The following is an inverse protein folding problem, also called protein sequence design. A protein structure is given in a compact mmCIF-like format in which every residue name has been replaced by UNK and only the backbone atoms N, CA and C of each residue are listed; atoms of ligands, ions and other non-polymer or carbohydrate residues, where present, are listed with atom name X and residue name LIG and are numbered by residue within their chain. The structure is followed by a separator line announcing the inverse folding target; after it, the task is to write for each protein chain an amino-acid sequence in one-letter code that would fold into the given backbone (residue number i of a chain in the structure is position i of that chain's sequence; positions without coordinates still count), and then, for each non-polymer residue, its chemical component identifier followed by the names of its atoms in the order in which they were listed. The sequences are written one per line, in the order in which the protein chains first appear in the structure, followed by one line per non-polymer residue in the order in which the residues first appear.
data_IF_936485030693
#
_entry.id   IF_936485030693
#
_cell.length_a   1.000
_cell.length_b   1.000
_cell.length_c   1.000
_cell.angle_alpha   90.00
_cell.angle_beta   90.00
_cell.angle_gamma   90.00
#
_symmetry.space_group_name_H-M   'P 1'
#
loop_
_entity.id
_entity.type
_entity.pdbx_description
1 polymer ?
#
# COMPACT_ATOMS: atom_id res chain seq x y z
N UNK A 1 -7.23 -21.85 12.20
CA UNK A 1 -6.18 -20.54 11.85
C UNK A 1 -6.73 -19.79 11.24
N UNK A 2 -6.45 -18.12 11.81
CA UNK A 2 -7.14 -17.12 11.43
C UNK A 2 -6.73 -16.77 10.27
N UNK A 3 -7.64 -16.15 9.31
CA UNK A 3 -7.60 -15.65 7.62
C UNK A 3 -6.06 -15.09 7.82
N UNK A 4 -5.71 -13.82 8.89
CA UNK A 4 -4.90 -13.30 9.03
C UNK A 4 -3.33 -13.98 9.01
N UNK A 5 -3.18 -14.88 10.07
CA UNK A 5 -2.41 -15.99 10.18
C UNK A 5 -2.20 -17.03 8.81
N UNK A 6 -2.78 -16.96 7.64
CA UNK A 6 -2.61 -17.52 7.00
C UNK A 6 -2.06 -16.81 5.77
N UNK A 7 -2.46 -15.31 5.91
CA UNK A 7 -1.83 -14.44 4.92
C UNK A 7 -0.60 -14.42 5.65
N UNK A 8 -0.10 -14.01 6.89
CA UNK A 8 1.28 -14.03 6.90
C UNK A 8 2.33 -15.02 6.82
N UNK A 9 1.53 -16.68 6.57
CA UNK A 9 2.20 -17.42 6.05
C UNK A 9 2.55 -17.50 4.40
N UNK A 10 1.61 -16.95 3.96
CA UNK A 10 1.60 -16.70 2.56
C UNK A 10 3.14 -15.76 2.04
N UNK A 11 2.35 -14.77 2.49
CA UNK A 11 3.66 -13.56 2.90
C UNK A 11 4.92 -14.36 3.06
N UNK A 12 5.30 -15.14 4.24
CA UNK A 12 6.30 -15.53 4.46
C UNK A 12 7.40 -16.45 3.36
N UNK A 13 6.27 -17.29 2.60
CA UNK A 13 6.72 -18.46 1.69
C UNK A 13 7.28 -18.07 0.56
N UNK A 14 6.37 -16.39 0.21
CA UNK A 14 7.24 -15.52 -0.67
C UNK A 14 8.51 -14.79 -0.24
N UNK A 15 8.28 -13.89 0.58
CA UNK A 15 9.32 -13.51 1.02
C UNK A 15 10.56 -14.18 0.90
N UNK A 16 11.09 -15.60 1.48
CA UNK A 16 12.21 -16.33 1.37
C UNK A 16 12.50 -16.15 -0.10
N UNK A 17 11.48 -16.25 -0.74
CA UNK A 17 12.57 -16.62 -2.35
C UNK A 17 13.57 -15.21 -2.99
N UNK A 18 14.02 -15.79 -3.70
CA UNK A 18 15.07 -15.08 -4.29
C UNK A 18 14.81 -13.69 -4.91
N UNK A 19 14.98 -12.60 -4.54
CA UNK A 19 14.28 -11.90 -5.84
C UNK A 19 15.18 -11.65 -7.15
N UNK A 20 14.40 -11.25 -8.33
CA UNK A 20 15.00 -10.96 -9.61
C UNK A 20 15.27 -9.59 -9.81
N UNK A 21 16.14 -9.04 -9.84
CA UNK A 21 17.20 -7.93 -10.45
C UNK A 21 16.46 -7.48 -11.25
N UNK A 22 15.65 -7.87 -12.69
CA UNK A 22 15.58 -8.09 -13.64
C UNK A 22 13.88 -7.31 -13.52
N UNK A 23 13.24 -7.36 -12.00
CA UNK A 23 11.62 -7.37 -12.12
C UNK A 23 11.50 -6.10 -12.70
N UNK A 24 10.39 -5.53 -13.71
CA UNK A 24 9.85 -4.15 -13.80
C UNK A 24 9.17 -3.72 -12.54
N UNK A 25 8.63 -2.17 -12.73
CA UNK A 25 8.57 -1.74 -10.98
C UNK A 25 7.20 -2.17 -10.38
N UNK A 26 6.01 -2.78 -11.40
CA UNK A 26 4.98 -3.39 -11.49
C UNK A 26 5.23 -5.02 -10.33
N UNK A 27 6.08 -5.53 -11.16
CA UNK A 27 6.25 -6.82 -10.70
C UNK A 27 7.07 -7.01 -9.17
N UNK A 28 7.76 -5.85 -9.01
CA UNK A 28 8.41 -5.52 -7.25
C UNK A 28 7.17 -5.38 -6.44
N UNK A 29 6.03 -5.10 -7.07
CA UNK A 29 4.67 -4.67 -5.93
C UNK A 29 4.45 -5.93 -5.41
N UNK A 30 3.44 -6.26 -4.04
CA UNK A 30 2.81 -7.14 -3.47
C UNK A 30 2.04 -6.61 -3.21
N UNK A 31 0.68 -7.10 -3.31
CA UNK A 31 -0.25 -6.91 -2.59
C UNK A 31 -0.88 -8.07 -1.23
N UNK A 32 -1.17 -7.65 -0.48
CA UNK A 32 -1.54 -8.17 0.68
C UNK A 32 -3.12 -7.97 0.50
N UNK A 33 -3.71 -8.42 0.26
CA UNK A 33 -5.19 -8.53 0.32
C UNK A 33 -6.04 -9.69 1.50
N UNK A 34 -6.64 -8.60 1.80
CA UNK A 34 -7.69 -9.10 3.02
C UNK A 34 -9.04 -8.13 3.27
N UNK A 35 -9.51 -9.06 3.57
CA UNK A 35 -11.15 -8.10 3.92
C UNK A 35 -11.08 -7.23 5.06
N UNK A 36 -12.04 -6.03 4.50
CA UNK A 36 -11.95 -4.90 5.17
C UNK A 36 -12.23 -4.97 6.58
N UNK A 37 -12.88 -5.92 7.14
CA UNK A 37 -13.13 -6.25 8.65
C UNK A 37 -12.46 -6.76 9.53
N UNK A 38 -10.89 -7.25 8.83
CA UNK A 38 -9.76 -7.93 9.27
C UNK A 38 -9.35 -6.58 9.49
N UNK A 39 -9.48 -5.37 9.43
CA UNK A 39 -8.49 -3.65 8.86
C UNK A 39 -7.67 -3.97 10.42
N UNK A 40 -8.62 -4.43 11.59
CA UNK A 40 -7.95 -3.84 13.11
C UNK A 40 -7.03 -5.20 13.34
N UNK A 41 -7.67 -6.21 13.12
CA UNK A 41 -6.67 -7.50 13.13
C UNK A 41 -5.16 -7.30 12.62
N UNK A 42 -5.16 -7.09 11.12
CA UNK A 42 -4.06 -6.87 10.41
C UNK A 42 -3.07 -5.69 11.15
N UNK A 43 -3.84 -4.60 11.66
CA UNK A 43 -2.86 -3.44 12.03
C UNK A 43 -2.14 -4.17 13.20
N UNK A 44 -2.87 -4.57 14.55
CA UNK A 44 -2.49 -6.01 15.17
C UNK A 44 -1.01 -6.57 14.87
N UNK A 45 -1.15 -6.52 13.58
CA UNK A 45 -0.58 -8.29 13.51
C UNK A 45 1.27 -7.54 12.19
N UNK A 46 1.02 -6.75 11.74
CA UNK A 46 1.98 -5.90 11.36
C UNK A 46 3.34 -5.82 11.47
N UNK A 47 3.06 -6.22 13.32
CA UNK A 47 4.92 -6.60 13.43
C UNK A 47 5.28 -8.14 12.86
N UNK A 48 4.07 -8.72 12.82
CA UNK A 48 4.47 -10.21 12.40
C UNK A 48 4.91 -10.17 11.28
N UNK A 49 4.36 -9.27 10.16
CA UNK A 49 5.18 -9.01 8.92
C UNK A 49 6.73 -8.58 8.68
N UNK A 50 6.70 -7.96 9.40
CA UNK A 50 8.10 -7.56 9.94
C UNK A 50 9.17 -8.55 10.45
N UNK A 51 8.90 -9.25 11.37
CA UNK A 51 9.55 -9.77 12.10
C UNK A 51 9.52 -11.35 10.32
N UNK A 52 8.93 -11.63 9.76
CA UNK A 52 9.29 -12.48 8.89
C UNK A 52 10.16 -11.86 7.46
N UNK A 53 9.80 -10.69 7.18
CA UNK A 53 10.91 -10.39 6.52
C UNK A 53 12.17 -10.15 6.95
N UNK A 54 12.25 -9.61 7.77
CA UNK A 54 13.67 -9.18 8.40
C UNK A 54 14.56 -10.99 8.53
N UNK A 55 13.84 -11.89 9.00
CA UNK A 55 13.97 -13.49 9.10
C UNK A 55 14.86 -13.79 7.75
N UNK A 56 14.38 -13.47 6.63
CA UNK A 56 14.28 -13.46 5.27
C UNK A 56 15.57 -13.22 4.83
N UNK A 57 16.20 -12.03 5.84
CA UNK A 57 17.49 -10.87 5.16
C UNK A 57 16.73 -9.96 4.92
N UNK A 58 15.99 -9.13 4.82
CA UNK A 58 15.64 -7.96 4.14
C UNK A 58 15.09 -6.68 5.32
N UNK A 59 15.71 -5.97 4.98
CA UNK A 59 15.19 -4.37 5.37
C UNK A 59 13.32 -3.87 5.58
N UNK A 60 12.49 -3.38 6.69
CA UNK A 60 11.56 -3.55 6.86
C UNK A 60 11.43 -1.39 6.94
N UNK A 61 10.41 -0.92 6.18
CA UNK A 61 10.21 0.39 6.85
C UNK A 61 8.63 0.59 6.42
N UNK A 62 7.74 1.08 7.25
CA UNK A 62 6.25 1.61 7.14
C UNK A 62 6.09 2.88 6.69
N UNK A 63 5.71 3.34 5.35
CA UNK A 63 5.01 4.50 4.58
C UNK A 63 3.41 4.81 4.75
N UNK A 64 2.60 5.22 6.21
CA UNK A 64 1.35 5.26 6.53
C UNK A 64 0.69 6.31 5.89
N UNK A 65 -0.11 6.32 4.88
CA UNK A 65 -1.08 6.56 4.72
C UNK A 65 -2.29 7.50 5.11
N UNK A 66 -2.37 6.82 6.28
CA UNK A 66 -3.73 6.69 7.35
C UNK A 66 -4.56 8.26 7.59
N UNK A 67 -3.30 9.66 7.46
CA UNK A 67 -3.58 10.74 8.17
C UNK A 67 -2.94 12.21 7.00
N UNK A 68 -2.57 11.13 5.93
CA UNK A 68 -1.79 11.75 4.94
C UNK A 68 -3.15 12.88 4.58
N UNK A 69 -4.22 12.53 4.18
CA UNK A 69 -5.22 13.82 3.89
C UNK A 69 -5.49 14.53 4.62
N UNK A 70 -5.32 14.23 5.57
CA UNK A 70 -5.88 15.48 6.64
C UNK A 70 -4.99 16.29 6.98
N UNK A 71 -3.32 15.99 7.02
CA UNK A 71 -2.07 16.73 6.80
C UNK A 71 -2.02 17.63 5.77
N UNK A 72 -2.58 17.07 4.60
CA UNK A 72 -2.28 17.85 3.27
C UNK A 72 -3.19 18.98 3.42
N UNK A 73 -4.80 18.62 3.58
CA UNK A 73 -5.78 19.29 3.42
C UNK A 73 -5.81 20.66 4.43
N UNK A 74 -5.88 20.16 6.20
CA UNK A 74 -5.26 21.15 7.25
C UNK A 74 -4.73 22.43 6.85
N UNK A 75 -4.11 22.43 6.48
CA UNK A 75 -3.50 23.53 6.46
C UNK A 75 -3.33 24.78 5.25
N UNK A 76 -4.40 24.09 4.20
CA UNK A 76 -5.00 24.88 3.20
C UNK A 76 -5.92 25.99 3.46
N UNK A 77 -5.34 27.38 2.67
CA UNK A 77 -6.39 28.26 2.77
C UNK A 77 -7.83 28.36 3.08
N UNK A 78 -8.00 27.48 1.99
CA UNK A 78 -9.51 26.73 2.37
C UNK A 78 -10.12 25.40 2.43
N UNK A 79 -9.63 25.34 3.38
CA UNK A 79 -9.97 24.11 4.01
C UNK A 79 -11.28 23.90 4.62
N UNK A 80 -11.63 25.02 5.09
CA UNK A 80 -13.24 25.59 5.65
C UNK A 80 -14.20 25.10 4.63
N UNK A 81 -14.13 25.45 3.33
CA UNK A 81 -14.67 25.61 2.31
C UNK A 81 -15.13 23.98 1.93
N UNK A 82 -13.70 23.86 1.67
CA UNK A 82 -13.56 22.43 0.93
C UNK A 82 -14.39 21.21 1.99
N UNK A 83 -14.82 21.55 3.55
CA UNK A 83 -15.42 20.62 4.39
C UNK A 83 -17.07 20.81 3.66
N UNK A 84 -17.36 21.95 3.26
CA UNK A 84 -18.83 22.70 3.59
C UNK A 84 -18.88 21.96 1.76
N UNK A 85 -18.12 22.02 0.78
CA UNK A 85 -18.40 21.75 -0.68
C UNK A 85 -17.97 20.67 -1.21
N UNK A 86 -17.37 19.73 -0.73
CA UNK A 86 -16.41 18.79 -1.25
C UNK A 86 -16.17 18.12 -2.33
N UNK A 87 -17.37 18.65 -3.20
CA UNK A 87 -17.26 18.54 -4.80
C UNK A 87 -16.19 19.47 -5.03
N UNK A 88 -15.75 20.19 -4.17
CA UNK A 88 -14.84 21.15 -4.79
C UNK A 88 -13.45 20.65 -4.65
N UNK A 89 -12.90 19.50 -4.15
CA UNK A 89 -12.05 18.54 -3.89
C UNK A 89 -11.84 18.13 -5.09
N UNK A 90 -12.18 17.81 -6.11
CA UNK A 90 -12.21 17.00 -7.42
C UNK A 90 -10.75 17.31 -7.99
N UNK A 91 -11.21 19.03 -8.28
CA UNK A 91 -9.86 19.74 -8.73
C UNK A 91 -8.38 19.89 -8.11
N UNK A 92 -8.56 19.56 -6.48
CA UNK A 92 -7.47 19.87 -5.70
C UNK A 92 -6.45 18.29 -5.89
N UNK A 93 -7.30 17.12 -5.72
CA UNK A 93 -6.69 15.88 -5.65
C UNK A 93 -5.40 15.46 -6.55
N UNK A 94 -5.56 16.35 -7.65
CA UNK A 94 -3.60 15.83 -7.97
C UNK A 94 -3.09 16.22 -7.46
N UNK A 95 -3.00 17.71 -6.83
CA UNK A 95 -2.10 18.00 -5.78
C UNK A 95 -2.07 17.67 -4.56
N UNK A 96 -2.73 16.85 -4.25
CA UNK A 96 -3.24 15.88 -2.80
C UNK A 96 -2.26 14.70 -3.12
N UNK A 97 -2.20 13.84 -4.82
CA UNK A 97 -0.59 12.79 -5.22
C UNK A 97 0.24 13.49 -5.06
N UNK A 98 0.34 14.40 -5.65
CA UNK A 98 1.76 15.03 -5.60
C UNK A 98 2.36 15.65 -4.33
N UNK A 99 1.44 15.86 -3.35
CA UNK A 99 2.11 15.71 -1.57
C UNK A 99 2.44 14.45 -1.55
N UNK A 100 1.72 13.03 -1.51
CA UNK A 100 1.59 11.94 -1.23
C UNK A 100 3.32 11.84 -1.69
N UNK A 101 3.41 11.39 -3.29
CA UNK A 101 4.75 11.81 -4.14
C UNK A 101 5.83 12.56 -3.19
N UNK A 102 6.18 13.54 -2.74
CA UNK A 102 6.99 14.35 -2.63
C UNK A 102 7.34 13.68 -0.71
N UNK A 103 6.43 13.46 -0.29
CA UNK A 103 6.74 13.14 1.12
C UNK A 103 6.94 11.77 0.94
N UNK A 104 6.63 10.50 0.29
CA UNK A 104 7.04 9.50 -0.38
C UNK A 104 8.61 9.04 -0.42
N UNK A 105 9.06 10.54 -1.37
CA UNK A 105 10.40 10.25 -1.92
C UNK A 105 11.64 10.82 -0.97
N UNK A 106 10.92 11.68 0.07
CA UNK A 106 11.87 12.37 1.41
C UNK A 106 11.73 10.98 2.53
N UNK A 107 10.80 10.34 2.45
CA UNK A 107 10.68 8.94 3.44
C UNK A 107 11.45 7.96 2.80
N UNK A 108 11.98 7.81 1.71
CA UNK A 108 13.01 6.97 1.22
C UNK A 108 14.44 7.26 1.55
N UNK A 109 14.58 8.64 1.60
CA UNK A 109 15.53 9.37 1.99
C UNK A 109 16.38 8.99 3.30
N UNK A 110 15.01 9.46 4.35
CA UNK A 110 15.12 9.50 5.34
C UNK A 110 15.31 8.42 6.30
N UNK A 111 15.07 7.25 5.42
CA UNK A 111 15.28 5.62 5.94
C UNK A 111 16.30 4.82 5.37
N UNK A 112 16.68 5.63 4.49
CA UNK A 112 18.45 4.66 3.96
C UNK A 112 17.59 3.80 2.71
N UNK A 113 16.40 3.72 2.70
CA UNK A 113 15.78 2.95 1.63
C UNK A 113 16.59 2.42 0.62
N UNK A 114 16.91 0.90 0.54
CA UNK A 114 17.63 0.37 -0.84
C UNK A 114 16.92 -0.94 -1.19
N UNK A 115 17.99 -1.51 -2.07
CA UNK A 115 17.65 -2.57 -3.24
C UNK A 115 17.11 -4.29 -2.28
N UNK A 116 17.77 -3.76 -1.00
CA UNK A 116 17.41 -5.15 -0.35
C UNK A 116 15.94 -4.85 0.70
N UNK A 117 15.58 -3.43 0.66
CA UNK A 117 14.42 -3.03 1.50
C UNK A 117 12.99 -3.30 0.96
N UNK A 118 12.40 -3.96 1.90
CA UNK A 118 10.46 -3.61 1.97
C UNK A 118 10.06 -2.17 2.57
N UNK A 119 9.36 -1.57 1.79
CA UNK A 119 8.75 -0.25 1.75
C UNK A 119 7.17 -0.95 1.74
N UNK A 120 6.62 -0.46 3.42
CA UNK A 120 5.27 -0.91 2.79
C UNK A 120 4.28 0.19 3.19
N UNK A 121 3.34 0.31 2.47
CA UNK A 121 1.78 1.07 2.47
C UNK A 121 1.00 0.44 2.80
N UNK A 122 0.81 1.57 4.28
CA UNK A 122 -0.17 0.95 5.19
C UNK A 122 -1.03 2.12 5.27
N UNK A 123 -2.37 1.86 5.71
CA UNK A 123 -3.62 3.02 5.44
C UNK A 123 -4.31 3.28 3.85
N UNK A 124 -4.35 2.12 3.09
CA UNK A 124 -4.33 2.65 1.27
C UNK A 124 -5.92 2.73 1.46
N UNK A 125 -6.90 2.26 2.46
CA UNK A 125 -8.29 2.40 2.50
C UNK A 125 -8.11 3.72 2.45
N UNK A 126 -7.81 5.09 3.28
CA UNK A 126 -7.97 5.88 3.68
C UNK A 126 -7.93 6.93 1.64
N UNK A 127 -7.44 5.84 0.63
CA UNK A 127 -7.14 6.58 -0.26
C UNK A 127 -8.94 6.94 -1.24
N UNK A 128 -10.10 5.73 -0.48
CA UNK A 128 -10.97 5.65 -1.09
C UNK A 128 -11.54 6.98 -1.18
N UNK A 129 -12.50 7.29 -2.47
CA UNK A 129 -12.80 8.36 -2.93
C UNK A 129 -11.85 9.71 -2.95
N UNK A 130 -10.98 9.75 -3.15
CA UNK A 130 -9.96 10.78 -3.50
C UNK A 130 -9.09 9.85 -4.30
N UNK A 131 -8.13 9.39 -4.05
CA UNK A 131 -7.08 8.70 -4.89
C UNK A 131 -7.60 7.24 -5.44
N UNK A 132 -7.61 6.84 -6.60
CA UNK A 132 -7.15 5.57 -7.01
C UNK A 132 -5.80 4.64 -6.43
N UNK A 133 -6.08 3.82 -5.77
CA UNK A 133 -4.68 3.02 -5.40
C UNK A 133 -4.15 2.74 -6.40
N UNK A 134 -4.15 2.10 -8.00
CA UNK A 134 -3.64 2.02 -8.87
C UNK A 134 -2.75 2.93 -9.08
N UNK A 135 -3.17 4.25 -9.00
CA UNK A 135 -2.54 5.76 -9.60
C UNK A 135 -1.14 6.13 -8.49
N UNK A 136 -1.70 5.83 -7.09
CA UNK A 136 -0.60 5.91 -6.42
C UNK A 136 0.44 4.98 -6.34
N UNK A 137 0.10 3.76 -6.94
CA UNK A 137 1.06 2.42 -6.66
C UNK A 137 1.89 2.74 -7.77
N UNK A 138 1.22 3.03 -8.90
CA UNK A 138 2.04 3.32 -10.58
C UNK A 138 3.13 4.59 -10.23
N UNK A 139 2.41 6.02 -8.84
CA UNK A 139 3.37 6.96 -8.83
C UNK A 139 4.72 6.16 -8.38
N UNK A 140 4.58 5.33 -7.29
CA UNK A 140 5.59 5.27 -6.06
C UNK A 140 6.31 4.01 -6.07
N UNK A 141 6.02 3.17 -6.74
CA UNK A 141 6.77 1.90 -7.42
C UNK A 141 8.26 2.11 -8.17
N UNK A 142 7.75 2.79 -8.83
CA UNK A 142 9.10 3.06 -9.64
C UNK A 142 10.13 3.68 -9.25
N UNK A 143 10.02 4.15 -7.61
CA UNK A 143 11.25 5.01 -7.05
C UNK A 143 11.99 3.58 -6.33
N UNK A 144 11.30 3.09 -6.47
CA UNK A 144 11.70 1.53 -4.84
C UNK A 144 12.45 0.62 -5.71
N UNK A 145 13.77 0.07 -5.80
CA UNK A 145 14.51 -0.83 -6.39
C UNK A 145 14.40 -2.10 -5.23
N UNK A 146 14.01 -1.82 -4.00
CA UNK A 146 13.69 -3.54 -3.44
C UNK A 146 12.21 -4.00 -3.56
N UNK A 147 11.36 -3.88 -2.49
CA UNK A 147 9.77 -4.33 -3.07
C UNK A 147 9.30 -3.42 -2.39
N UNK A 148 8.18 -3.51 -2.96
CA UNK A 148 6.84 -2.81 -1.70
C UNK A 148 5.50 -3.42 -1.46
N UNK A 149 5.45 -2.98 -0.59
CA UNK A 149 4.58 -4.16 0.56
C UNK A 149 3.23 -3.31 0.46
N UNK A 150 1.82 -3.36 -0.39
CA UNK A 150 0.45 -2.53 0.00
C UNK A 150 -0.04 -3.42 0.70
N UNK A 151 -0.53 -3.24 2.14
CA UNK A 151 -1.53 -3.87 3.05
C UNK A 151 -3.00 -3.16 2.20
N UNK A 152 -3.86 -4.42 1.44
CA UNK A 152 -5.23 -3.69 0.72
C UNK A 152 -5.96 -4.54 1.09
N UNK A 153 -6.77 -3.93 2.03
CA UNK A 153 -8.21 -3.96 2.77
C UNK A 153 -8.94 -4.15 0.96
N UNK A 154 -9.41 -5.36 0.57
CA UNK A 154 -10.73 -5.30 0.05
C UNK A 154 -10.82 -6.72 -0.50
N UNK A 155 -10.62 -7.02 -2.14
CA UNK A 155 -10.53 -8.23 -2.70
C UNK A 155 -9.93 -8.16 -3.91
N UNK A 156 -9.45 -9.34 -4.33
CA UNK A 156 -8.35 -9.98 -5.63
C UNK A 156 -9.55 -11.06 -6.24
N UNK A 157 -9.73 -11.23 -7.27
CA UNK A 157 -11.03 -12.24 -8.14
C UNK A 157 -10.38 -11.38 -9.69
N UNK A 158 -10.36 -12.63 -10.45
CA UNK A 158 -10.32 -12.65 -11.98
C UNK A 158 -8.98 -11.83 -12.34
N UNK A 159 -8.16 -11.48 -11.64
CA UNK A 159 -7.31 -10.60 -11.87
C UNK A 159 -7.18 -9.10 -11.64
N UNK A 160 -8.23 -8.89 -10.91
CA UNK A 160 -8.78 -7.92 -10.33
C UNK A 160 -8.90 -6.90 -8.93
N UNK A 161 -8.05 -6.15 -8.48
CA UNK A 161 -8.09 -5.61 -7.48
C UNK A 161 -9.49 -4.75 -6.96
N UNK A 162 -9.75 -4.97 -5.92
CA UNK A 162 -10.84 -3.65 -5.51
C UNK A 162 -11.13 -3.33 -3.90
N UNK A 163 -10.65 -2.42 -4.07
CA UNK A 163 -10.46 -1.50 -2.63
C UNK A 163 -11.76 -1.77 -2.29
N UNK A 164 -11.77 -1.75 -0.79
CA UNK A 164 -13.42 -1.73 0.63
C UNK A 164 -14.41 -3.11 -0.80
N UNK A 165 -15.45 -2.20 -0.15
CA UNK A 165 -16.48 -2.82 -1.62
C UNK A 165 -17.17 -2.01 -2.37
N UNK A 166 -15.59 -1.05 -3.32
CA UNK A 166 -15.38 -0.35 -4.20
C UNK A 166 -16.24 -1.06 -5.55
N UNK A 167 -17.26 -0.32 -6.67
CA UNK A 167 -17.30 -1.03 -7.77
C UNK A 167 -16.70 -0.73 -8.78
N UNK A 168 -15.37 -0.11 -8.85
CA UNK A 168 -14.07 0.18 -9.79
C UNK A 168 -13.30 -1.10 -9.77
N UNK A 169 -13.21 -2.06 -10.00
CA UNK A 169 -12.13 -3.04 -9.93
C UNK A 169 -10.98 -2.74 -11.38
N UNK A 170 -10.00 -3.06 -10.70
CA UNK A 170 -9.15 -2.71 -11.34
C UNK A 170 -7.74 -3.70 -11.65
N UNK A 171 -7.00 -4.20 -13.10
CA UNK A 171 -5.82 -5.22 -13.42
C UNK A 171 -4.96 -4.50 -12.70
N UNK A 172 -4.10 -5.26 -12.70
CA UNK A 172 -2.00 -4.45 -11.97
C UNK A 172 -1.22 -6.33 -12.30
N UNK A 173 -0.50 -5.65 -12.45
CA UNK A 173 0.94 -6.61 -12.51
C UNK A 173 1.36 -6.92 -11.17
N UNK A 174 0.72 -7.26 -10.44
CA UNK A 174 1.49 -6.85 -8.99
C UNK A 174 1.55 -8.79 -8.52
N UNK A 175 2.09 -8.46 -7.32
CA UNK A 175 2.36 -10.07 -6.51
C UNK A 175 0.72 -10.09 -6.03
N UNK A 176 -0.23 -11.29 -6.12
CA UNK A 176 -1.45 -11.00 -5.22
C UNK A 176 -1.43 -12.37 -4.05
N UNK A 177 -1.07 -11.43 -2.61
CA UNK A 177 -0.99 -12.68 -1.77
C UNK A 177 -2.29 -12.75 -0.55
N UNK A 178 -2.97 -13.23 -1.17
CA UNK A 178 -4.06 -14.16 -0.14
C UNK A 178 -4.23 -15.13 0.96
N UNK A 179 -5.22 -14.81 1.44
CA UNK A 179 -6.04 -16.11 2.87
C UNK A 179 -6.12 -17.38 1.99
N UNK A 180 -6.32 -17.48 1.27
CA UNK A 180 -7.16 -18.43 0.20
C UNK A 180 -6.58 -19.08 -1.05
N UNK A 181 -5.32 -18.41 -1.00
CA UNK A 181 -4.47 -19.58 -2.41
C UNK A 181 -3.09 -19.62 -1.70
N UNK A 182 -2.54 -20.94 -1.85
CA UNK A 182 -1.22 -21.64 -1.51
C UNK A 182 -0.21 -21.08 -3.00
N UNK A 183 0.34 -19.86 -2.55
CA UNK A 183 1.57 -20.06 -3.45
C UNK A 183 2.40 -21.23 -3.57
#
# INVERSE_FOLDING_TARGET
MSKVKRLIQAYNKYIAIPWRDDAAAPQRVIFCVYHETEERTMRAKIDEFEIVTRQAGHDWTVFDLTDTFACWLSPQRYANSYFHKPQLLSNLLPKYMDFIDNHFSQFLVDHNVNENSVVVLKGVGSLFGFLKVKEVVDRLAPQISGRLLVFFPGSYENNNYRLLDGYDGWNYLAIPITADKEI
#
